data_IF_872490848176
#
_entry.id   IF_872490848176
#
_cell.length_a   1.000
_cell.length_b   1.000
_cell.length_c   1.000
_cell.angle_alpha   90.00
_cell.angle_beta   90.00
_cell.angle_gamma   90.00
#
_symmetry.space_group_name_H-M   'P 1'
#
loop_
_entity.id
_entity.type
_entity.pdbx_description
1 polymer ?
#
# COMPACT_ATOMS: atom_id res chain seq x y z
N UNK A 1 -10.73 24.84 39.63
CA UNK A 1 -10.29 26.34 38.90
C UNK A 1 -10.09 25.96 37.37
N UNK A 2 -10.96 26.26 36.40
CA UNK A 2 -10.32 25.96 34.90
C UNK A 2 -9.81 26.88 34.63
N UNK A 3 -8.75 26.66 34.36
CA UNK A 3 -7.77 27.84 32.99
C UNK A 3 -8.05 27.85 31.74
N UNK A 4 -8.47 28.97 31.05
CA UNK A 4 -8.77 29.28 30.18
C UNK A 4 -8.09 28.77 28.90
N UNK A 5 -9.13 28.52 27.57
CA UNK A 5 -7.94 27.45 26.63
C UNK A 5 -6.37 28.49 25.67
N UNK A 6 -6.70 29.82 26.43
CA UNK A 6 -5.61 30.55 26.17
C UNK A 6 -4.31 30.38 26.49
N UNK A 7 -4.60 30.05 27.83
CA UNK A 7 -3.31 29.80 28.75
C UNK A 7 -2.75 28.11 28.78
N UNK A 8 -3.36 27.37 28.67
CA UNK A 8 -3.13 25.96 27.71
C UNK A 8 -1.99 26.56 26.30
N UNK A 9 -2.44 27.16 25.78
CA UNK A 9 -1.64 27.44 24.48
C UNK A 9 -0.74 27.99 24.94
N UNK A 10 -0.33 29.02 25.87
CA UNK A 10 0.68 30.10 25.91
C UNK A 10 1.63 29.08 27.07
N UNK A 11 1.28 27.99 27.65
CA UNK A 11 1.48 26.91 28.43
C UNK A 11 2.90 25.78 27.21
N UNK A 12 1.98 25.63 26.38
CA UNK A 12 2.82 24.32 25.04
C UNK A 12 3.13 25.29 24.65
N UNK A 13 3.56 26.53 24.16
CA UNK A 13 4.63 27.41 23.23
C UNK A 13 6.07 27.68 24.30
N UNK A 14 5.58 28.07 25.54
CA UNK A 14 6.27 27.57 26.57
C UNK A 14 7.09 26.44 26.68
N UNK A 15 6.57 25.31 26.51
CA UNK A 15 6.90 23.81 27.13
C UNK A 15 8.05 23.86 25.74
N UNK A 16 7.56 23.98 24.91
CA UNK A 16 8.66 23.82 23.37
C UNK A 16 9.79 24.51 23.29
N UNK A 17 9.65 26.15 23.83
CA UNK A 17 11.08 27.00 23.61
C UNK A 17 11.71 26.63 24.37
N UNK A 18 11.89 26.10 25.58
CA UNK A 18 12.38 25.37 26.79
C UNK A 18 13.41 24.34 26.20
N UNK A 19 12.21 23.44 25.39
CA UNK A 19 13.15 22.15 24.96
C UNK A 19 13.79 22.39 23.81
N UNK A 20 14.05 23.50 23.11
CA UNK A 20 14.28 23.68 21.97
C UNK A 20 15.73 24.66 22.69
N UNK A 21 16.07 25.01 24.02
CA UNK A 21 17.16 25.37 24.91
C UNK A 21 17.11 26.97 24.70
N UNK A 22 16.14 27.54 24.49
CA UNK A 22 16.50 28.76 24.31
C UNK A 22 16.49 29.26 25.59
N UNK A 23 17.30 30.36 26.22
CA UNK A 23 17.18 30.96 27.31
C UNK A 23 15.95 31.81 27.24
N UNK A 24 15.92 31.57 28.81
CA UNK A 24 14.68 32.47 29.35
C UNK A 24 14.68 33.67 29.40
N UNK A 25 16.09 34.62 28.98
CA UNK A 25 16.54 35.67 29.52
C UNK A 25 16.49 35.85 28.21
N UNK A 26 16.62 35.73 27.10
CA UNK A 26 16.43 35.93 25.39
C UNK A 26 14.91 36.21 24.89
N UNK A 27 13.79 35.35 25.92
CA UNK A 27 12.26 35.03 25.23
C UNK A 27 11.44 36.66 26.36
N UNK A 28 12.17 36.52 27.77
CA UNK A 28 11.47 37.98 28.47
C UNK A 28 12.10 39.08 28.07
N UNK A 29 13.08 39.07 27.66
CA UNK A 29 13.98 40.41 26.55
C UNK A 29 12.74 40.98 25.82
N UNK A 30 11.94 40.17 24.99
CA UNK A 30 11.22 40.43 24.04
C UNK A 30 9.75 40.92 23.83
N UNK A 31 9.27 40.07 25.50
CA UNK A 31 7.58 39.77 25.90
C UNK A 31 7.49 40.22 26.89
N UNK A 32 7.51 41.96 27.10
CA UNK A 32 7.42 42.99 28.19
C UNK A 32 5.99 43.17 28.76
N UNK A 33 5.23 42.41 28.41
CA UNK A 33 3.61 43.10 29.31
C UNK A 33 3.13 41.66 29.40
N UNK A 34 2.92 41.45 31.08
CA UNK A 34 1.66 40.48 31.44
C UNK A 34 2.33 39.31 31.19
N UNK A 35 2.88 38.29 32.38
CA UNK A 35 2.99 37.03 32.36
C UNK A 35 4.14 36.83 33.68
N UNK A 36 4.56 35.46 33.41
CA UNK A 36 5.39 34.84 34.59
C UNK A 36 6.82 35.73 34.26
N UNK A 37 7.60 36.26 33.29
CA UNK A 37 8.61 37.13 33.16
C UNK A 37 8.66 38.08 34.41
N UNK A 38 7.26 38.46 34.43
CA UNK A 38 7.56 40.10 35.72
C UNK A 38 7.58 39.48 36.97
N UNK A 39 8.19 38.20 37.21
CA UNK A 39 8.50 37.31 38.42
C UNK A 39 10.14 37.77 38.63
N UNK A 40 11.09 38.15 37.41
CA UNK A 40 12.47 37.83 37.32
C UNK A 40 12.58 38.67 38.02
N UNK A 41 14.45 38.63 38.41
CA UNK A 41 15.16 39.69 38.94
C UNK A 41 16.15 40.41 38.30
N UNK A 42 15.41 41.83 38.80
CA UNK A 42 15.39 43.39 37.81
C UNK A 42 17.07 44.04 37.12
N UNK A 43 17.50 42.78 37.15
CA UNK A 43 19.24 42.84 36.91
C UNK A 43 20.01 42.52 35.24
N UNK A 44 19.45 42.64 34.46
CA UNK A 44 19.90 43.79 33.20
C UNK A 44 19.41 44.37 32.31
N UNK A 45 18.98 45.45 32.56
CA UNK A 45 18.68 46.61 31.53
C UNK A 45 19.83 46.88 30.47
N UNK A 46 19.96 46.23 29.17
CA UNK A 46 21.07 46.91 28.40
C UNK A 46 19.55 47.83 27.49
N UNK A 47 19.87 48.58 27.40
CA UNK A 47 19.32 49.99 26.41
C UNK A 47 20.57 49.91 25.67
N UNK A 48 19.90 49.50 24.12
CA UNK A 48 20.42 50.30 22.69
C UNK A 48 19.32 50.40 21.90
N UNK A 49 19.37 51.95 21.66
CA UNK A 49 18.57 52.93 20.79
C UNK A 49 18.78 52.58 19.09
N UNK A 50 17.13 52.94 18.15
CA UNK A 50 17.53 53.10 17.04
C UNK A 50 17.80 52.47 16.08
N UNK A 51 17.08 51.10 15.57
CA UNK A 51 17.51 50.58 14.24
C UNK A 51 16.09 50.14 13.88
N UNK A 52 14.98 50.52 13.33
CA UNK A 52 13.50 49.73 12.75
C UNK A 52 14.21 48.55 11.83
N UNK A 53 13.45 47.39 12.55
CA UNK A 53 14.19 45.92 11.89
C UNK A 53 13.35 45.72 10.60
N UNK A 54 14.03 45.86 9.64
CA UNK A 54 13.33 44.97 8.37
C UNK A 54 13.32 43.85 8.68
N UNK A 55 12.31 43.54 8.88
CA UNK A 55 12.22 42.27 9.14
C UNK A 55 12.60 41.15 7.66
N UNK A 56 13.68 40.72 7.42
CA UNK A 56 13.95 39.91 6.11
C UNK A 56 13.37 38.26 7.18
N UNK A 57 12.36 37.57 7.04
CA UNK A 57 12.15 36.84 7.86
C UNK A 57 11.61 35.61 6.88
N UNK A 58 11.27 34.39 6.65
CA UNK A 58 10.98 33.80 5.81
C UNK A 58 9.58 33.49 6.67
N UNK A 59 9.59 33.27 7.72
CA UNK A 59 8.53 33.09 8.54
C UNK A 59 7.36 34.40 8.13
N UNK A 60 7.26 35.48 8.19
CA UNK A 60 6.42 36.34 7.35
C UNK A 60 5.89 36.07 6.09
N UNK A 61 6.72 35.62 5.45
CA UNK A 61 6.09 35.35 4.06
C UNK A 61 5.20 33.83 4.16
N UNK A 62 5.62 33.33 5.32
CA UNK A 62 4.75 31.74 5.50
C UNK A 62 3.47 32.19 6.15
N UNK A 63 3.66 33.22 6.90
CA UNK A 63 2.58 33.82 7.75
C UNK A 63 1.68 34.17 6.84
N UNK A 64 1.58 34.79 5.88
CA UNK A 64 0.95 36.05 5.37
C UNK A 64 0.76 34.84 4.01
N UNK A 65 1.13 33.67 3.58
CA UNK A 65 0.64 33.13 2.68
C UNK A 65 -0.49 32.20 3.26
N UNK A 66 -0.38 31.52 4.51
CA UNK A 66 -1.58 31.06 5.21
C UNK A 66 -2.35 31.50 5.65
N UNK A 67 -2.61 33.13 5.04
CA UNK A 67 -3.75 33.43 5.12
C UNK A 67 -4.37 33.56 7.56
N UNK A 68 -3.62 33.50 8.12
CA UNK A 68 -3.94 33.17 9.65
C UNK A 68 -3.36 34.77 10.30
N UNK A 69 -4.35 35.50 10.14
CA UNK A 69 -4.21 36.79 10.18
C UNK A 69 -4.27 37.47 11.25
N UNK A 70 -5.33 36.77 12.69
CA UNK A 70 -5.61 36.79 13.70
C UNK A 70 -4.48 37.06 14.62
N UNK A 71 -3.31 36.42 14.16
CA UNK A 71 -2.00 36.53 15.56
C UNK A 71 -0.76 36.87 14.62
N UNK A 72 -0.52 36.78 13.51
CA UNK A 72 0.42 37.67 12.95
C UNK A 72 0.19 38.76 11.95
N UNK A 73 -1.15 39.33 11.78
CA UNK A 73 -1.29 40.77 11.24
C UNK A 73 -0.48 41.61 11.93
N UNK A 74 -0.63 41.84 12.79
CA UNK A 74 0.02 42.96 13.57
C UNK A 74 1.74 43.00 13.66
N UNK A 75 2.16 41.97 13.48
CA UNK A 75 3.60 41.77 13.33
C UNK A 75 4.40 41.61 11.85
N UNK A 76 3.94 41.15 11.32
CA UNK A 76 4.77 40.90 9.64
C UNK A 76 3.93 42.01 8.66
N UNK A 77 2.84 42.79 9.03
CA UNK A 77 2.49 43.74 8.19
C UNK A 77 2.27 43.08 6.58
N UNK A 78 1.42 42.62 6.21
CA UNK A 78 1.29 41.68 4.94
C UNK A 78 0.41 42.89 3.84
N UNK A 79 0.16 43.58 4.08
CA UNK A 79 -0.77 44.59 3.75
C UNK A 79 0.02 45.33 2.39
N UNK A 80 0.46 44.08 1.34
CA UNK A 80 0.77 45.20 0.10
C UNK A 80 1.55 44.00 -1.24
N UNK A 81 1.55 42.74 -0.68
CA UNK A 81 1.70 41.57 -1.78
C UNK A 81 0.91 41.66 -2.62
N UNK A 82 0.90 42.04 -3.67
CA UNK A 82 -0.03 41.23 -5.09
C UNK A 82 0.71 39.98 -5.57
N UNK A 83 0.03 39.01 -5.45
CA UNK A 83 0.59 37.77 -5.91
C UNK A 83 0.90 37.75 -7.66
N UNK A 84 2.04 37.99 -8.13
CA UNK A 84 1.81 37.54 -9.61
C UNK A 84 1.57 36.09 -9.58
N UNK A 85 0.81 35.98 -9.71
CA UNK A 85 0.43 34.46 -10.51
C UNK A 85 0.89 33.82 -11.64
N UNK A 86 2.02 33.54 -11.61
CA UNK A 86 2.87 32.44 -12.43
C UNK A 86 1.96 31.53 -12.61
N UNK A 87 1.05 30.97 -13.51
CA UNK A 87 -0.07 29.97 -13.97
C UNK A 87 1.05 29.13 -14.16
N UNK A 88 1.65 28.13 -13.26
CA UNK A 88 1.99 26.95 -13.39
C UNK A 88 0.77 25.97 -13.73
N UNK A 89 1.23 25.34 -14.80
CA UNK A 89 0.01 24.22 -15.12
C UNK A 89 0.68 22.78 -14.51
N UNK A 90 0.16 23.28 -13.33
CA UNK A 90 0.38 21.63 -12.57
C UNK A 90 -1.04 20.19 -13.28
N UNK A 91 -0.35 19.79 -14.93
CA UNK A 91 -1.03 18.52 -15.23
C UNK A 91 -1.41 18.24 -13.86
N UNK A 92 -2.93 17.51 -13.65
CA UNK A 92 -2.92 16.91 -12.30
C UNK A 92 -2.09 15.49 -12.25
N UNK A 93 -1.50 15.61 -11.42
CA UNK A 93 -0.97 14.01 -11.33
C UNK A 93 -1.72 13.09 -10.99
N UNK A 94 -1.83 12.06 -11.66
CA UNK A 94 -3.08 11.09 -11.06
C UNK A 94 -3.10 10.18 -10.17
N UNK A 95 -3.59 10.31 -9.40
CA UNK A 95 -3.86 9.61 -7.79
C UNK A 95 -3.93 8.25 -8.00
N UNK A 96 -2.38 8.01 -7.75
CA UNK A 96 -2.16 6.50 -7.85
C UNK A 96 -2.58 5.43 -6.53
N UNK A 97 -2.64 4.65 -6.85
CA UNK A 97 -3.37 3.27 -5.46
C UNK A 97 -1.76 3.58 -4.44
N UNK A 98 -1.23 4.07 -3.33
CA UNK A 98 -0.36 4.14 -2.93
C UNK A 98 -0.39 2.83 -1.78
N UNK A 99 1.06 2.26 -2.03
CA UNK A 99 1.36 1.65 -0.63
C UNK A 99 2.46 2.38 -0.22
N UNK A 100 2.15 2.60 1.38
CA UNK A 100 2.91 3.58 1.90
C UNK A 100 4.47 2.88 2.15
N UNK A 101 5.39 2.86 1.82
CA UNK A 101 6.79 2.37 1.96
C UNK A 101 7.50 3.18 3.29
N UNK A 102 6.59 2.71 4.43
CA UNK A 102 7.78 2.51 5.90
C UNK A 102 7.42 1.95 6.90
N UNK A 103 7.44 0.78 7.26
CA UNK A 103 6.59 -0.01 8.24
C UNK A 103 7.56 -0.57 8.92
N UNK A 104 8.39 -0.88 10.16
CA UNK A 104 8.91 -1.33 10.92
C UNK A 104 8.50 -2.62 11.85
N UNK A 105 8.65 -3.59 11.11
CA UNK A 105 8.08 -4.66 11.63
C UNK A 105 9.28 -5.98 11.97
N UNK A 106 8.92 -6.43 13.20
CA UNK A 106 10.26 -7.46 13.89
C UNK A 106 9.95 -8.63 13.49
N UNK A 107 10.61 -9.61 12.85
CA UNK A 107 10.13 -10.82 12.41
C UNK A 107 11.05 -12.11 13.01
N UNK A 108 10.31 -13.25 13.81
CA UNK A 108 11.29 -14.41 14.33
C UNK A 108 11.59 -15.31 12.96
N UNK A 109 12.84 -15.63 13.13
CA UNK A 109 12.67 -16.45 11.47
C UNK A 109 12.24 -18.05 11.64
N UNK A 110 11.18 -18.81 11.00
CA UNK A 110 10.63 -19.61 10.83
C UNK A 110 10.76 -20.19 8.91
N UNK A 111 10.21 -21.35 8.90
CA UNK A 111 10.41 -21.96 7.63
C UNK A 111 9.78 -22.12 6.28
N UNK A 112 10.58 -21.98 5.29
CA UNK A 112 10.30 -21.92 3.82
C UNK A 112 9.27 -22.93 3.51
N UNK A 113 8.59 -22.38 2.27
CA UNK A 113 8.24 -22.74 1.31
C UNK A 113 6.89 -22.53 0.36
N UNK A 114 6.07 -23.37 -0.74
CA UNK A 114 6.69 -22.43 -1.83
C UNK A 114 7.84 -23.26 -2.73
N UNK A 115 7.89 -23.78 -3.92
CA UNK A 115 9.18 -24.29 -4.46
C UNK A 115 10.14 -23.14 -4.74
N UNK A 116 11.47 -23.80 -3.44
CA UNK A 116 12.39 -22.79 -3.32
C UNK A 116 12.62 -21.36 -2.90
N UNK A 117 11.76 -20.77 -2.40
CA UNK A 117 11.23 -19.56 -2.27
C UNK A 117 11.96 -19.07 -1.15
N UNK A 118 12.17 -17.82 -0.99
CA UNK A 118 12.40 -16.64 0.46
C UNK A 118 11.25 -16.44 1.22
N UNK A 119 11.40 -16.85 3.05
CA UNK A 119 10.84 -16.21 3.59
C UNK A 119 10.52 -14.65 3.06
N UNK A 120 9.35 -13.97 3.87
CA UNK A 120 9.27 -12.75 3.59
C UNK A 120 9.93 -12.18 4.95
N UNK A 121 10.45 -10.78 5.02
CA UNK A 121 11.03 -10.36 6.27
C UNK A 121 11.06 -9.39 6.44
N UNK A 122 9.80 -8.84 6.33
CA UNK A 122 8.77 -7.59 6.98
C UNK A 122 7.09 -8.23 6.28
N UNK A 123 6.65 -8.42 7.73
CA UNK A 123 4.97 -8.58 8.18
C UNK A 123 4.28 -6.93 7.28
N UNK A 124 3.26 -7.37 6.84
CA UNK A 124 2.34 -6.77 5.35
C UNK A 124 3.47 -5.87 4.65
N UNK A 125 4.15 -6.41 3.88
CA UNK A 125 5.19 -6.22 2.81
C UNK A 125 3.95 -6.11 1.48
N UNK A 126 3.22 -6.84 1.62
CA UNK A 126 2.60 -7.52 0.56
C UNK A 126 0.91 -7.78 1.20
N UNK A 127 0.34 -6.20 0.96
CA UNK A 127 -1.31 -6.27 0.92
C UNK A 127 -1.52 -6.52 0.07
N UNK A 128 -3.21 -6.76 0.18
CA UNK A 128 -3.94 -6.91 -0.78
C UNK A 128 -3.84 -7.91 -1.68
N UNK A 129 -3.17 -9.51 -0.90
CA UNK A 129 -2.86 -10.77 -1.48
C UNK A 129 -4.12 -10.95 -0.39
N UNK A 130 -4.89 -12.08 -0.93
CA UNK A 130 -5.93 -12.84 -0.17
C UNK A 130 -6.34 -14.30 -0.10
N UNK A 131 -6.54 -14.57 0.98
CA UNK A 131 -6.53 -16.14 0.65
C UNK A 131 -8.20 -16.32 0.77
N UNK A 132 -8.60 -17.92 -0.01
CA UNK A 132 -9.71 -18.16 -0.24
C UNK A 132 -9.99 -19.50 0.38
N UNK A 133 -11.00 -19.78 1.70
CA UNK A 133 -10.92 -20.50 2.58
C UNK A 133 -12.42 -21.41 2.67
N UNK A 134 -12.32 -22.84 2.56
CA UNK A 134 -13.57 -23.24 2.92
C UNK A 134 -13.42 -23.92 4.52
N UNK A 135 -14.54 -23.77 5.46
CA UNK A 135 -14.95 -24.62 6.59
C UNK A 135 -13.76 -23.90 7.93
N UNK A 136 -14.28 -22.34 7.99
CA UNK A 136 -13.53 -21.90 8.62
C UNK A 136 -13.22 -22.07 9.92
N UNK A 137 -11.84 -22.17 11.11
CA UNK A 137 -12.40 -22.55 12.35
C UNK A 137 -12.86 -24.30 13.03
N UNK A 138 -12.61 -24.73 11.91
CA UNK A 138 -12.86 -26.40 12.08
C UNK A 138 -11.38 -27.19 11.84
N UNK A 139 -11.20 -28.40 11.94
CA UNK A 139 -10.20 -28.97 11.69
C UNK A 139 -9.66 -29.39 10.16
N UNK A 140 -11.19 -29.12 9.22
CA UNK A 140 -11.07 -29.18 7.87
C UNK A 140 -10.65 -27.48 7.27
N UNK A 141 -10.54 -26.80 7.86
CA UNK A 141 -9.89 -25.63 7.39
C UNK A 141 -9.46 -25.95 6.01
N UNK A 142 -9.33 -25.27 5.17
CA UNK A 142 -8.14 -25.29 4.26
C UNK A 142 -8.49 -24.01 3.36
N UNK A 143 -7.30 -23.64 2.60
CA UNK A 143 -7.17 -22.71 2.07
C UNK A 143 -7.32 -23.50 0.55
N UNK A 144 -8.51 -22.86 -0.37
CA UNK A 144 -9.06 -23.37 -1.39
C UNK A 144 -7.89 -22.98 -2.65
N UNK A 145 -7.55 -21.51 -3.12
CA UNK A 145 -7.13 -20.80 -3.53
C UNK A 145 -6.95 -19.29 -3.20
N UNK A 146 -5.67 -18.85 -3.85
CA UNK A 146 -5.96 -17.13 -3.64
C UNK A 146 -6.61 -16.32 -4.58
N UNK A 147 -6.35 -15.23 -4.21
CA UNK A 147 -6.90 -13.66 -5.01
C UNK A 147 -6.46 -12.30 -4.68
N UNK A 148 -6.43 -11.71 -5.15
CA UNK A 148 -6.06 -9.90 -5.51
C UNK A 148 -6.93 -9.28 -5.00
N UNK A 149 -7.18 -8.63 -3.67
CA UNK A 149 -8.16 -7.48 -3.11
C UNK A 149 -7.93 -6.41 -3.80
N UNK A 150 -8.96 -6.02 -4.61
CA UNK A 150 -9.42 -5.14 -5.34
C UNK A 150 -9.64 -3.77 -5.13
N UNK A 151 -10.81 -4.02 -4.35
CA UNK A 151 -11.51 -2.58 -3.39
C UNK A 151 -11.97 -3.20 -2.12
N UNK A 152 -12.81 -3.04 -1.24
CA UNK A 152 -13.29 -3.44 0.16
C UNK A 152 -13.97 -4.37 -0.02
N UNK A 153 -15.07 -4.74 -0.90
CA UNK A 153 -15.47 -5.49 -1.52
C UNK A 153 -15.60 -6.29 -2.47
N UNK A 154 -14.16 -6.38 -3.03
CA UNK A 154 -14.01 -6.45 -4.90
C UNK A 154 -12.95 -7.37 -4.75
N UNK A 155 -12.56 -8.65 -5.00
CA UNK A 155 -11.48 -9.61 -5.66
C UNK A 155 -11.41 -9.77 -6.83
N UNK A 156 -10.40 -9.94 -6.93
CA UNK A 156 -9.81 -10.65 -8.53
C UNK A 156 -8.93 -11.87 -8.03
N UNK A 157 -10.13 -13.09 -9.23
CA UNK A 157 -9.61 -14.85 -8.69
C UNK A 157 -9.07 -15.21 -10.45
N UNK A 158 -9.03 -16.51 -10.47
CA UNK A 158 -9.02 -16.97 -11.68
C UNK A 158 -10.23 -18.07 -11.73
N UNK A 159 -10.36 -18.50 -13.01
CA UNK A 159 -11.27 -19.54 -13.53
C UNK A 159 -11.43 -21.08 -13.06
N UNK A 160 -10.42 -21.33 -12.18
CA UNK A 160 -10.27 -22.57 -11.34
C UNK A 160 -10.81 -22.08 -9.81
N UNK A 161 -10.39 -20.48 -9.14
CA UNK A 161 -10.88 -20.43 -8.06
C UNK A 161 -12.21 -20.40 -8.53
N UNK A 162 -12.78 -19.58 -9.25
CA UNK A 162 -14.14 -19.64 -9.53
C UNK A 162 -15.14 -20.79 -9.69
N UNK A 163 -14.40 -22.21 -9.96
CA UNK A 163 -15.16 -23.42 -9.78
C UNK A 163 -15.34 -23.74 -8.52
N UNK A 164 -14.55 -23.15 -7.77
CA UNK A 164 -14.42 -23.77 -6.38
C UNK A 164 -14.98 -23.00 -5.39
N UNK A 165 -15.57 -21.92 -5.71
CA UNK A 165 -16.68 -21.36 -4.82
C UNK A 165 -17.37 -21.13 -5.27
N UNK A 166 -18.20 -21.62 -6.30
CA UNK A 166 -19.53 -22.16 -7.01
C UNK A 166 -20.01 -23.42 -6.42
N UNK A 167 -18.91 -24.38 -6.12
CA UNK A 167 -19.21 -25.58 -5.69
C UNK A 167 -19.52 -25.50 -3.62
N UNK A 168 -18.85 -24.41 -3.31
CA UNK A 168 -18.34 -24.11 -1.42
C UNK A 168 -18.87 -22.82 -0.78
N UNK A 169 -19.24 -22.79 0.08
CA UNK A 169 -19.14 -21.29 0.95
C UNK A 169 -17.69 -20.85 1.04
N UNK A 170 -17.42 -20.07 0.12
CA UNK A 170 -15.84 -19.64 0.77
C UNK A 170 -15.74 -18.64 1.33
N UNK A 171 -15.08 -18.17 2.09
CA UNK A 171 -14.85 -17.33 3.55
C UNK A 171 -13.32 -16.54 2.68
N UNK A 172 -12.93 -15.35 2.92
CA UNK A 172 -12.08 -14.24 2.52
C UNK A 172 -11.36 -13.72 3.62
N UNK A 173 -10.13 -13.87 3.51
CA UNK A 173 -8.71 -13.13 4.78
C UNK A 173 -8.32 -12.77 3.74
N UNK A 174 -7.88 -11.32 4.09
CA UNK A 174 -6.65 -10.50 3.66
C UNK A 174 -5.03 -11.08 4.68
N UNK A 175 -4.23 -11.28 3.40
CA UNK A 175 -2.56 -12.04 4.33
C UNK A 175 -1.96 -10.92 4.41
N UNK A 176 -1.29 -10.97 6.02
CA UNK A 176 -0.10 -9.79 6.36
C UNK A 176 0.74 -10.68 6.08
N UNK A 177 0.95 -11.49 6.94
CA UNK A 177 2.58 -12.47 6.73
C UNK A 177 2.40 -13.59 7.46
N UNK A 178 1.23 -14.04 8.55
CA UNK A 178 1.01 -15.35 9.46
C UNK A 178 -0.18 -15.43 8.53
N UNK A 179 -0.60 -17.02 8.31
CA UNK A 179 -1.54 -17.31 7.80
C UNK A 179 -2.79 -16.95 9.22
N UNK A 180 -3.96 -16.24 8.25
CA UNK A 180 -4.98 -16.02 9.86
C UNK A 180 -5.87 -16.80 9.76
N UNK A 181 -6.02 -17.01 11.01
CA UNK A 181 -7.38 -17.91 11.17
C UNK A 181 -8.63 -17.47 10.77
N UNK A 182 -8.95 -18.55 10.36
CA UNK A 182 -10.41 -17.88 9.44
C UNK A 182 -11.49 -17.91 10.40
N UNK A 183 -11.69 -16.91 10.39
CA UNK A 183 -13.51 -17.11 11.35
C UNK A 183 -14.63 -16.94 10.07
N UNK A 184 -16.04 -17.45 11.03
CA UNK A 184 -17.50 -17.89 10.63
C UNK A 184 -17.77 -16.17 10.04
N UNK A 185 -17.02 -15.32 10.75
CA UNK A 185 -17.51 -13.48 10.87
C UNK A 185 -16.46 -12.86 9.48
N UNK A 186 -15.88 -13.96 9.07
CA UNK A 186 -15.05 -13.52 7.83
C UNK A 186 -16.25 -13.01 6.57
N UNK A 187 -15.81 -12.04 5.95
CA UNK A 187 -16.48 -12.12 4.11
C UNK A 187 -16.86 -12.97 3.74
N UNK A 188 -17.88 -13.28 3.04
CA UNK A 188 -17.80 -14.57 2.33
C UNK A 188 -17.79 -13.65 0.63
N UNK A 189 -17.29 -14.75 -0.24
CA UNK A 189 -17.67 -14.50 -1.41
C UNK A 189 -18.74 -14.68 -1.79
N UNK A 190 -19.52 -13.48 -3.10
CA UNK A 190 -20.73 -14.30 -3.74
C UNK A 190 -20.59 -14.42 -5.15
N UNK A 191 -20.68 -15.73 -5.43
CA UNK A 191 -19.95 -16.31 -6.97
C UNK A 191 -21.47 -15.84 -7.38
N UNK A 192 -22.18 -15.65 -7.79
CA UNK A 192 -23.51 -14.87 -8.87
C UNK A 192 -22.83 -13.45 -8.87
N UNK A 193 -22.14 -12.78 -8.48
CA UNK A 193 -21.24 -11.71 -8.95
C UNK A 193 -20.08 -11.68 -10.09
N UNK A 194 -19.93 -12.83 -10.24
CA UNK A 194 -18.72 -13.14 -11.24
C UNK A 194 -18.55 -12.50 -12.45
N UNK A 195 -17.55 -11.50 -12.44
CA UNK A 195 -17.60 -11.47 -14.07
C UNK A 195 -15.88 -11.22 -14.52
N UNK A 196 -16.31 -11.96 -15.57
CA UNK A 196 -15.26 -12.93 -16.49
C UNK A 196 -14.24 -10.96 -16.73
N UNK A 197 -13.19 -11.20 -16.51
CA UNK A 197 -12.75 -9.46 -16.85
C UNK A 197 -12.71 -9.80 -18.63
N UNK A 198 -12.25 -10.07 -19.53
CA UNK A 198 -12.37 -9.92 -20.44
C UNK A 198 -12.99 -11.05 -21.21
N UNK A 199 -14.14 -10.93 -21.21
CA UNK A 199 -15.16 -12.10 -22.27
C UNK A 199 -14.50 -12.62 -23.45
N UNK A 200 -13.86 -11.75 -24.22
CA UNK A 200 -13.31 -11.52 -25.36
C UNK A 200 -12.05 -11.79 -25.79
N UNK A 201 -11.44 -12.01 -24.95
CA UNK A 201 -9.84 -11.71 -25.50
C UNK A 201 -8.53 -12.37 -24.36
N UNK A 202 -7.84 -11.73 -24.31
CA UNK A 202 -6.85 -12.81 -23.63
C UNK A 202 -6.90 -13.28 -21.76
N UNK A 203 -7.85 -12.64 -21.46
CA UNK A 203 -8.07 -12.41 -19.51
C UNK A 203 -9.75 -13.10 -19.75
N UNK A 204 -9.67 -14.06 -20.65
CA UNK A 204 -10.85 -14.77 -20.24
C UNK A 204 -10.94 -15.77 -19.00
N UNK A 205 -9.89 -15.81 -18.50
CA UNK A 205 -9.89 -16.68 -17.49
C UNK A 205 -9.64 -16.18 -15.98
N UNK A 206 -9.73 -14.58 -15.90
CA UNK A 206 -9.75 -13.81 -14.40
C UNK A 206 -10.79 -13.21 -14.29
N UNK A 207 -11.34 -13.23 -13.08
CA UNK A 207 -13.22 -12.80 -13.04
C UNK A 207 -13.00 -12.08 -12.01
N UNK A 208 -13.16 -11.00 -12.13
CA UNK A 208 -13.88 -10.21 -10.59
C UNK A 208 -15.33 -11.11 -10.07
N UNK A 209 -15.18 -10.95 -8.40
CA UNK A 209 -15.84 -11.44 -7.59
C UNK A 209 -16.37 -10.09 -6.47
N UNK A 210 -17.31 -10.01 -6.25
CA UNK A 210 -17.83 -9.44 -5.03
C UNK A 210 -18.28 -10.09 -3.28
N UNK A 211 -17.98 -9.68 -2.62
CA UNK A 211 -17.86 -9.92 -0.81
C UNK A 211 -18.95 -9.68 -0.60
N UNK A 212 -20.05 -10.27 0.29
CA UNK A 212 -20.82 -10.28 1.04
C UNK A 212 -21.18 -9.01 2.04
N UNK A 213 -19.62 -8.43 2.53
CA UNK A 213 -19.71 -7.73 3.18
C UNK A 213 -17.95 -6.81 3.28
N UNK A 214 -18.06 -5.57 3.26
CA UNK A 214 -16.75 -4.70 2.95
C UNK A 214 -15.52 -5.01 4.11
N UNK A 215 -14.55 -5.64 3.46
CA UNK A 215 -13.31 -5.68 4.66
C UNK A 215 -13.07 -4.25 4.59
N UNK A 216 -12.50 -3.99 5.88
CA UNK A 216 -12.00 -2.46 6.37
C UNK A 216 -10.76 -2.22 6.21
N UNK A 217 -10.53 -0.96 5.22
CA UNK A 217 -9.05 -1.06 5.10
C UNK A 217 -8.19 -0.28 6.41
N UNK A 218 -6.79 -0.34 6.45
CA UNK A 218 -5.79 0.34 7.71
C UNK A 218 -4.62 0.19 7.54
N UNK A 219 -4.11 1.24 7.96
CA UNK A 219 -2.36 1.34 7.74
C UNK A 219 -1.70 0.70 8.17
N UNK A 220 -1.99 -0.46 8.00
CA UNK A 220 -1.08 -1.97 8.63
C UNK A 220 -0.54 -2.95 7.16
N UNK A 221 -1.84 -3.61 6.91
CA UNK A 221 -1.59 -4.78 6.29
C UNK A 221 -2.70 -5.29 5.23
N UNK A 222 -4.00 -4.53 5.75
CA UNK A 222 -5.41 -4.37 5.15
C UNK A 222 -5.43 -3.07 4.20
N UNK A 223 -4.83 -3.18 2.76
CA UNK A 223 -4.73 -2.78 2.13
C UNK A 223 -4.98 -2.72 0.26
N UNK A 224 -5.80 -2.69 -0.26
CA UNK A 224 -6.23 -2.97 -1.76
C UNK A 224 -4.93 -3.31 -2.82
N UNK A 225 -4.82 -4.07 -3.73
CA UNK A 225 -3.72 -4.32 -4.32
C UNK A 225 -3.43 -3.51 -5.85
N UNK A 226 -2.63 -2.70 -5.88
CA UNK A 226 -2.04 -1.70 -7.42
C UNK A 226 -2.16 -2.70 -8.46
N UNK A 227 -2.79 -2.28 -9.34
CA UNK A 227 -3.05 -3.30 -10.96
C UNK A 227 -2.63 -2.13 -11.79
N UNK A 228 -2.32 -2.39 -12.83
CA UNK A 228 -2.14 -1.64 -13.90
C UNK A 228 -3.43 -0.41 -14.32
N UNK A 229 -3.32 0.39 -14.97
CA UNK A 229 -3.79 1.31 -15.76
C UNK A 229 -2.93 2.35 -16.25
N UNK A 230 -4.43 3.00 -16.91
CA UNK A 230 -3.73 4.50 -17.90
C UNK A 230 -2.64 5.39 -17.21
N UNK A 231 -2.41 5.31 -16.00
CA UNK A 231 -1.53 6.06 -15.27
C UNK A 231 -0.30 4.97 -14.90
N UNK A 232 -0.21 4.11 -14.83
CA UNK A 232 0.90 3.08 -14.86
C UNK A 232 1.34 2.53 -15.83
N UNK A 233 2.51 3.38 -16.57
CA UNK A 233 3.04 2.94 -18.16
C UNK A 233 4.05 1.85 -17.20
N UNK A 234 3.65 0.65 -18.54
CA UNK A 234 4.99 -0.38 -18.53
C UNK A 234 6.17 -0.40 -18.66
N UNK A 235 6.67 1.48 -18.91
CA UNK A 235 7.95 1.47 -19.14
C UNK A 235 8.30 1.85 -17.46
N UNK A 236 7.21 2.09 -16.40
CA UNK A 236 7.65 2.69 -14.85
C UNK A 236 7.53 1.26 -14.05
N UNK A 237 7.41 0.06 -14.51
CA UNK A 237 7.54 -1.17 -14.27
C UNK A 237 9.00 -1.75 -14.15
N UNK A 238 9.47 -1.84 -13.26
CA UNK A 238 10.60 -2.86 -12.83
C UNK A 238 10.04 -4.48 -13.16
N UNK A 239 10.29 -5.05 -14.27
CA UNK A 239 10.28 -6.56 -14.69
C UNK A 239 11.18 -7.44 -14.37
N UNK A 240 12.66 -6.99 -13.91
CA UNK A 240 13.58 -7.57 -13.09
C UNK A 240 13.55 -8.06 -11.57
N UNK A 241 13.04 -7.35 -10.36
CA UNK A 241 12.14 -6.92 -9.00
C UNK A 241 10.73 -7.37 -8.84
N UNK A 242 10.33 -8.88 -9.41
CA UNK A 242 9.23 -9.67 -9.61
C UNK A 242 8.94 -10.75 -8.91
N UNK A 243 8.04 -10.52 -8.03
CA UNK A 243 7.75 -11.92 -6.88
C UNK A 243 6.45 -12.26 -7.46
N UNK A 244 5.99 -13.93 -6.86
CA UNK A 244 4.59 -14.61 -6.72
C UNK A 244 4.82 -14.59 -5.28
N UNK A 245 3.56 -14.38 -4.93
CA UNK A 245 3.31 -14.36 -3.45
C UNK A 245 2.24 -15.31 -2.67
N UNK A 246 2.58 -16.17 -1.76
CA UNK A 246 1.43 -16.56 -1.51
C UNK A 246 1.54 -17.51 -0.39
N UNK A 247 0.61 -18.97 0.03
CA UNK A 247 0.90 -19.89 1.03
C UNK A 247 0.36 -20.91 0.76
N UNK A 248 0.42 -21.71 -0.68
CA UNK A 248 0.48 -22.69 -1.78
C UNK A 248 1.14 -24.15 -0.86
N UNK A 249 1.06 -25.30 -1.41
CA UNK A 249 1.89 -26.36 -1.24
C UNK A 249 3.45 -26.11 -1.12
N UNK A 250 4.15 -26.07 0.00
CA UNK A 250 5.35 -26.15 0.15
C UNK A 250 6.21 -27.57 -0.52
N UNK A 251 5.38 -28.04 -1.28
CA UNK A 251 6.37 -29.81 -2.21
C UNK A 251 5.43 -30.15 -2.84
N UNK A 252 6.03 -31.12 -3.11
CA UNK A 252 4.84 -31.45 -4.43
C UNK A 252 3.63 -32.66 -3.85
N UNK A 253 3.68 -32.37 -2.55
CA UNK A 253 3.00 -32.95 -1.58
C UNK A 253 1.21 -32.29 -1.23
N UNK A 254 0.11 -32.54 -1.92
CA UNK A 254 -1.18 -31.77 -1.45
C UNK A 254 -1.35 -31.67 0.11
N UNK A 255 -1.91 -29.88 0.83
CA UNK A 255 -1.96 -30.14 1.87
C UNK A 255 -0.76 -30.13 2.71
N UNK A 256 0.49 -29.47 2.26
CA UNK A 256 1.87 -28.79 2.48
C UNK A 256 1.77 -27.37 2.96
N UNK A 257 0.78 -26.79 2.89
CA UNK A 257 0.57 -25.49 2.76
C UNK A 257 1.36 -24.26 4.17
N UNK A 258 2.05 -23.61 3.66
CA UNK A 258 2.82 -22.68 4.34
C UNK A 258 2.08 -21.85 5.62
N UNK A 259 2.69 -21.80 6.85
CA UNK A 259 1.66 -21.13 8.04
C UNK A 259 2.35 -19.64 7.56
N UNK A 260 2.77 -19.44 7.05
CA UNK A 260 3.63 -17.75 6.48
C UNK A 260 3.47 -17.27 5.25
N UNK A 261 3.28 -16.59 4.92
CA UNK A 261 2.91 -15.75 3.74
C UNK A 261 4.51 -15.72 2.70
N UNK A 262 4.89 -16.27 1.43
CA UNK A 262 5.71 -16.78 0.79
C UNK A 262 6.35 -15.96 -0.38
N UNK A 263 7.75 -15.92 -0.74
CA UNK A 263 8.15 -15.03 -1.81
C UNK A 263 8.70 -15.77 -3.20
N UNK A 264 8.47 -15.77 -4.29
CA UNK A 264 9.22 -16.42 -5.29
C UNK A 264 9.68 -15.32 -5.99
N UNK A 265 11.14 -14.92 -6.18
CA UNK A 265 11.53 -13.95 -6.72
C UNK A 265 11.55 -14.47 -8.25
N UNK A 266 11.44 -13.72 -9.17
CA UNK A 266 11.24 -13.83 -10.67
C UNK A 266 11.77 -12.60 -11.48
N UNK A 267 12.24 -12.71 -12.66
CA UNK A 267 12.45 -11.51 -13.75
C UNK A 267 11.37 -11.76 -14.77
N UNK A 268 10.05 -11.17 -15.23
CA UNK A 268 9.08 -10.74 -16.53
C UNK A 268 9.97 -11.21 -17.72
N UNK A 269 10.09 -11.58 -18.63
CA UNK A 269 9.91 -11.25 -19.68
C UNK A 269 8.91 -10.28 -20.53
N UNK A 270 9.35 -9.21 -20.97
CA UNK A 270 8.39 -8.20 -21.47
C UNK A 270 7.98 -8.35 -22.48
N UNK A 271 8.64 -9.22 -23.51
CA UNK A 271 8.60 -9.86 -25.25
C UNK A 271 6.75 -10.04 -25.07
N UNK A 272 6.41 -10.94 -23.54
CA UNK A 272 5.48 -12.02 -23.54
C UNK A 272 4.19 -10.59 -22.98
N UNK A 273 4.51 -10.38 -22.64
CA UNK A 273 3.25 -8.87 -22.72
C UNK A 273 2.16 -8.53 -23.58
N UNK A 274 2.31 -8.77 -24.50
CA UNK A 274 1.42 -8.26 -26.04
C UNK A 274 1.16 -9.84 -26.01
N UNK A 275 1.43 -11.19 -25.92
CA UNK A 275 1.11 -12.26 -26.15
C UNK A 275 -0.37 -12.46 -25.12
N UNK A 276 -0.30 -11.39 -23.69
CA UNK A 276 -1.53 -12.26 -22.96
C UNK A 276 -0.98 -12.78 -21.83
N UNK A 277 0.25 -13.69 -21.68
CA UNK A 277 0.43 -15.00 -21.08
C UNK A 277 1.65 -14.45 -20.77
N UNK A 278 2.03 -14.17 -19.64
CA UNK A 278 3.46 -14.03 -19.11
C UNK A 278 3.89 -14.92 -18.51
N UNK A 279 5.37 -14.75 -19.38
CA UNK A 279 6.38 -15.59 -19.03
C UNK A 279 7.81 -15.19 -18.66
N UNK A 280 8.86 -15.81 -17.04
CA UNK A 280 9.13 -15.18 -16.15
C UNK A 280 10.43 -16.09 -16.79
N UNK A 281 11.44 -15.97 -15.57
CA UNK A 281 12.91 -16.74 -15.39
C UNK A 281 12.95 -16.50 -13.43
N UNK A 282 13.18 -17.32 -12.67
CA UNK A 282 13.44 -17.60 -11.67
C UNK A 282 15.24 -16.91 -11.23
N UNK A 283 14.71 -15.85 -10.39
CA UNK A 283 16.57 -15.50 -10.00
C UNK A 283 17.30 -16.28 -9.62
N UNK A 284 16.55 -17.52 -8.45
CA UNK A 284 17.77 -18.69 -8.28
C UNK A 284 18.05 -19.63 -9.03
N UNK A 285 18.10 -19.43 -10.65
CA UNK A 285 18.15 -20.19 -12.07
C UNK A 285 17.64 -21.53 -11.75
N UNK A 286 16.33 -22.07 -11.42
CA UNK A 286 15.68 -22.85 -11.62
C UNK A 286 15.26 -22.70 -12.33
N UNK A 287 14.14 -24.28 -12.98
CA UNK A 287 13.49 -23.97 -14.19
C UNK A 287 12.36 -23.03 -13.98
N UNK A 288 11.67 -22.46 -15.02
CA UNK A 288 10.70 -21.56 -14.91
C UNK A 288 9.28 -22.42 -14.96
N UNK A 289 9.85 -23.93 -15.16
CA UNK A 289 8.53 -24.65 -15.16
C UNK A 289 8.08 -24.93 -13.63
N UNK A 290 9.11 -24.38 -12.87
CA UNK A 290 8.68 -24.59 -11.23
C UNK A 290 8.52 -23.31 -10.57
N UNK A 291 7.46 -22.67 -9.65
CA UNK A 291 6.99 -21.74 -8.99
C UNK A 291 5.99 -21.96 -8.03
N UNK A 292 4.60 -21.25 -8.15
CA UNK A 292 3.75 -21.39 -7.72
C UNK A 292 3.56 -22.94 -7.37
N UNK A 293 2.59 -23.44 -6.75
CA UNK A 293 2.47 -24.72 -6.09
C UNK A 293 0.84 -24.97 -5.72
N UNK A 294 0.20 -26.06 -5.95
CA UNK A 294 -0.91 -26.22 -5.57
C UNK A 294 -1.35 -25.79 -4.32
N UNK A 295 -2.77 -24.63 -4.45
CA UNK A 295 -2.98 -23.67 -3.27
C UNK A 295 -2.94 -21.63 -3.69
N UNK A 296 -1.59 -21.73 -4.66
CA UNK A 296 -1.49 -20.65 -5.21
C UNK A 296 -2.34 -20.42 -6.84
N UNK A 297 -3.04 -21.14 -6.57
CA UNK A 297 -3.79 -20.66 -8.29
C UNK A 297 -4.84 -19.47 -7.97
N UNK A 298 -4.72 -18.57 -8.64
CA UNK A 298 -5.17 -17.24 -7.92
C UNK A 298 -4.18 -16.13 -7.88
N UNK A 299 -3.20 -16.45 -7.48
CA UNK A 299 -1.66 -15.90 -6.22
C UNK A 299 -1.41 -14.56 -7.92
N UNK A 300 -0.87 -13.72 -6.80
CA UNK A 300 -0.43 -12.60 -7.93
C UNK A 300 1.07 -12.72 -7.94
N UNK A 301 1.18 -11.76 -9.55
CA UNK A 301 2.63 -12.02 -9.65
C UNK A 301 2.59 -10.16 -9.72
N UNK A 302 3.03 -9.86 -8.84
CA UNK A 302 3.76 -8.77 -8.49
C UNK A 302 4.92 -8.07 -9.05
N UNK A 303 5.18 -6.61 -9.25
CA UNK A 303 6.75 -6.04 -9.56
C UNK A 303 6.70 -4.87 -8.87
N UNK A 304 8.04 -4.43 -9.16
CA UNK A 304 7.77 -3.23 -7.92
C UNK A 304 7.59 -1.87 -9.10
N UNK A 305 7.28 -1.03 -8.70
CA UNK A 305 6.99 0.53 -9.78
C UNK A 305 8.20 1.62 -9.19
N UNK A 306 9.09 1.54 -10.42
CA UNK A 306 10.69 2.11 -9.93
C UNK A 306 10.39 4.04 -9.83
N UNK A 307 9.43 4.37 -9.75
CA UNK A 307 9.41 6.02 -9.04
C UNK A 307 8.45 6.02 -7.70
N UNK A 308 7.96 5.07 -7.47
CA UNK A 308 7.64 5.06 -5.95
C UNK A 308 7.73 4.04 -5.34
N UNK A 309 8.08 2.85 -6.11
CA UNK A 309 8.45 1.49 -5.24
C UNK A 309 7.61 0.71 -4.66
N UNK A 310 6.46 0.97 -5.60
CA UNK A 310 5.26 0.08 -4.90
C UNK A 310 5.07 -1.18 -5.77
N UNK A 311 4.10 -2.18 -4.87
CA UNK A 311 3.95 -3.49 -5.67
C UNK A 311 2.79 -3.31 -6.59
N UNK A 312 3.10 -3.64 -7.46
CA UNK A 312 2.13 -3.55 -8.74
C UNK A 312 1.50 -4.89 -9.00
N UNK A 313 0.36 -5.70 -9.16
CA UNK A 313 0.13 -6.67 -9.54
C UNK A 313 0.11 -6.79 -11.03
N UNK A 314 1.19 -7.38 -12.16
CA UNK A 314 1.31 -7.42 -13.09
C UNK A 314 0.49 -8.44 -13.85
N UNK A 315 0.49 -9.66 -12.99
CA UNK A 315 -0.47 -10.75 -13.52
C UNK A 315 -0.77 -11.95 -12.24
N UNK A 316 -1.54 -12.54 -13.09
CA UNK A 316 -2.30 -13.61 -12.02
C UNK A 316 -2.04 -15.17 -12.23
N UNK A 317 -1.21 -16.39 -11.72
CA UNK A 317 -1.34 -17.82 -11.48
C UNK A 317 -2.42 -18.08 -12.14
N UNK A 318 -2.59 -18.64 -12.65
CA UNK A 318 -4.03 -19.59 -13.60
C UNK A 318 -3.73 -21.36 -13.43
N UNK A 319 -2.98 -21.61 -14.31
CA UNK A 319 -2.86 -23.25 -14.03
C UNK A 319 -1.33 -23.38 -12.98
N UNK A 320 -1.49 -24.41 -12.55
CA UNK A 320 -0.26 -25.16 -11.53
C UNK A 320 0.12 -26.67 -11.29
N UNK A 321 1.17 -26.91 -11.73
CA UNK A 321 1.39 -28.68 -11.94
C UNK A 321 0.87 -29.07 -10.48
N UNK A 322 1.14 -29.84 -9.94
CA UNK A 322 0.90 -31.09 -8.88
C UNK A 322 2.22 -30.92 -8.13
N UNK A 323 2.96 -31.75 -9.33
CA UNK A 323 4.54 -31.47 -8.82
C UNK A 323 5.15 -30.43 -9.41
N UNK A 324 5.03 -29.27 -8.86
CA UNK A 324 5.46 -27.85 -9.00
C UNK A 324 7.33 -27.76 -8.67
N UNK A 325 8.08 -28.93 -7.94
CA UNK A 325 9.03 -29.58 -8.00
C UNK A 325 9.78 -30.09 -9.74
N UNK A 326 8.93 -30.59 -10.52
CA UNK A 326 9.43 -30.85 -11.77
C UNK A 326 8.83 -29.74 -13.06
N UNK A 327 7.40 -29.26 -12.53
CA UNK A 327 7.53 -28.64 -13.53
C UNK A 327 6.83 -29.16 -14.75
N UNK A 328 5.98 -30.71 -14.45
CA UNK A 328 5.92 -31.99 -15.53
C UNK A 328 4.26 -31.96 -16.58
N UNK A 329 3.55 -31.62 -15.85
CA UNK A 329 2.33 -31.47 -15.55
C UNK A 329 1.35 -30.61 -16.19
N UNK A 330 1.39 -29.57 -16.33
CA UNK A 330 1.18 -27.94 -16.73
C UNK A 330 2.62 -27.14 -16.39
N UNK A 331 2.92 -26.36 -17.38
CA UNK A 331 3.91 -25.49 -17.03
C UNK A 331 3.29 -23.98 -16.17
N UNK A 332 3.32 -23.16 -14.98
CA UNK A 332 2.95 -21.90 -14.80
C UNK A 332 2.34 -21.36 -15.67
N UNK A 333 1.04 -21.04 -16.12
CA UNK A 333 0.79 -19.93 -16.66
C UNK A 333 0.52 -18.82 -16.14
N UNK A 334 0.32 -17.27 -16.34
CA UNK A 334 0.34 -16.47 -16.02
C UNK A 334 -0.53 -15.54 -16.94
N UNK A 335 -1.85 -15.19 -15.83
CA UNK A 335 -2.39 -13.90 -17.17
C UNK A 335 -1.81 -12.72 -17.05
N UNK A 336 -1.53 -12.20 -18.03
CA UNK A 336 -0.93 -10.49 -17.80
C UNK A 336 -1.93 -9.37 -17.59
N UNK A 337 -1.90 -8.71 -16.87
CA UNK A 337 -2.95 -7.53 -16.42
C UNK A 337 -1.95 -6.33 -16.86
N UNK A 338 -1.15 -6.46 -17.77
CA UNK A 338 -0.45 -5.41 -18.61
C UNK A 338 -0.71 -5.60 -20.35
N UNK A 339 -1.63 -6.64 -20.55
CA UNK A 339 -1.98 -6.63 -22.11
C UNK A 339 -3.28 -5.52 -22.22
N UNK A 340 -4.17 -5.58 -21.44
CA UNK A 340 -4.66 -4.77 -22.05
C UNK A 340 -5.11 -3.37 -21.98
N UNK A 341 -4.07 -3.08 -20.34
CA UNK A 341 -3.79 -1.55 -20.03
C UNK A 341 -3.18 -0.41 -21.03
N UNK A 342 -2.72 -1.01 -22.06
CA UNK A 342 -2.00 -0.72 -23.44
C UNK A 342 -3.21 -0.65 -24.50
N UNK A 343 -4.22 -1.45 -24.76
CA UNK A 343 -4.97 -1.27 -25.79
C UNK A 343 -6.62 -1.22 -25.40
N UNK A 344 -7.01 -1.42 -24.22
CA UNK A 344 -8.36 -1.70 -24.21
C UNK A 344 -8.40 -0.87 -22.46
N UNK A 345 -9.22 0.55 -22.06
CA UNK A 345 -9.65 0.88 -21.16
C UNK A 345 -9.90 -0.08 -19.43
N UNK A 346 -9.82 -1.15 -20.15
CA UNK A 346 -10.02 -2.49 -18.94
C UNK A 346 -9.40 -2.43 -17.79
N UNK A 347 -8.64 -1.67 -17.17
CA UNK A 347 -8.36 -1.27 -15.90
C UNK A 347 -8.82 -0.15 -15.13
N UNK A 348 -8.91 0.50 -16.45
CA UNK A 348 -9.39 2.13 -15.81
C UNK A 348 -10.63 1.83 -15.52
N UNK A 349 -11.07 1.62 -14.25
CA UNK A 349 -12.43 1.17 -13.46
C UNK A 349 -12.41 -0.04 -12.98
N UNK A 350 -11.55 -0.99 -13.21
CA UNK A 350 -11.49 -2.17 -12.11
C UNK A 350 -11.18 -1.88 -10.55
N UNK A 351 -10.60 -0.58 -10.46
CA UNK A 351 -10.83 0.29 -9.29
C UNK A 351 -11.23 1.51 -9.31
N UNK A 352 -11.97 1.85 -8.23
CA UNK A 352 -13.28 2.76 -8.38
C UNK A 352 -12.63 3.50 -7.05
N UNK A 353 -12.15 2.98 -6.08
CA UNK A 353 -11.23 4.67 -5.24
C UNK A 353 -10.27 4.86 -5.87
N UNK A 354 -9.83 5.83 -4.91
CA UNK A 354 -8.60 6.74 -5.32
C UNK A 354 -8.00 6.75 -3.62
N UNK A 355 -7.10 6.31 -3.50
CA UNK A 355 -6.35 6.28 -2.39
C UNK A 355 -5.82 7.32 -1.65
N UNK A 356 -6.21 8.27 -1.54
CA UNK A 356 -6.17 9.63 -0.62
C UNK A 356 -5.45 9.39 0.67
N UNK A 357 -3.93 8.84 0.94
CA UNK A 357 -3.95 8.62 2.28
C UNK A 357 -3.97 10.13 3.08
N UNK A 358 -4.68 10.07 4.27
CA UNK A 358 -5.18 11.43 4.82
C UNK A 358 -3.75 12.18 5.66
N UNK A 359 -3.71 13.05 5.26
CA UNK A 359 -2.50 14.40 5.92
C UNK A 359 -2.14 14.56 7.04
#
# INVERSE_FOLDING_TARGET
MEFSGTFRRLLFACATLMSCRVSTASICGKFSIGGPCALLPTTTKSTTTTAGPLVDNSYCLLACAQQNDVIFGSLCNCAGMTTTTLATTTTPQPETCYYTRARTATLSPIVKRLYSPTNITTECQYPGVVGLYRNPGTADEKLQCMGTLLEENKILIDSYCLQLIQSTQTYVTVESYQQSSVSTSSPTVLPATAKALDPTGANKKLYTVSLNAPITFNEACIQPACVPNANIYSADIDFTDCRFVGYGDTTDVIGSTSPTLMELKVKVNTGSIAGGSLTYTRVDKLSSKTGPCFGDQGAPLICTHKVTGEWITVGVALAIGFKCSLGTYAAVTVASLLRESTVHNFYNGLQTFKYNPSS
#
